data_IF_945336865402
#
_entry.id   IF_945336865402
#
_cell.length_a   1.000
_cell.length_b   1.000
_cell.length_c   1.000
_cell.angle_alpha   90.00
_cell.angle_beta   90.00
_cell.angle_gamma   90.00
#
_symmetry.space_group_name_H-M   'P 1'
#
loop_
_entity.id
_entity.type
_entity.pdbx_description
1 polymer ?
#
# COMPACT_ATOMS: atom_id res chain seq x y z
N UNK A 1 41.14 5.68 44.57
CA UNK A 1 40.13 4.52 43.73
C UNK A 1 40.83 3.45 43.69
N UNK A 2 39.79 2.79 44.23
CA UNK A 2 39.87 1.19 44.70
C UNK A 2 40.63 0.39 43.65
N UNK A 3 41.65 -0.59 44.01
CA UNK A 3 42.42 -1.36 42.99
C UNK A 3 41.69 -2.39 42.05
N UNK A 4 40.27 -2.77 42.59
CA UNK A 4 39.12 -3.49 41.97
C UNK A 4 38.32 -2.46 41.06
N UNK A 5 38.21 -1.20 40.83
CA UNK A 5 37.89 -0.65 39.86
C UNK A 5 38.67 -0.06 38.86
N UNK A 6 39.60 -0.17 39.24
CA UNK A 6 41.13 0.00 37.94
C UNK A 6 41.30 -1.12 37.04
N UNK A 7 40.93 -2.58 37.72
CA UNK A 7 40.81 -3.78 37.43
C UNK A 7 39.87 -4.05 36.46
N UNK A 8 38.20 -3.72 36.66
CA UNK A 8 37.03 -3.81 35.73
C UNK A 8 37.55 -3.13 34.35
N UNK A 9 37.67 -1.62 34.39
CA UNK A 9 38.66 -0.96 33.78
C UNK A 9 38.66 -1.42 32.67
N UNK A 10 40.35 -1.88 32.89
CA UNK A 10 41.21 -2.83 32.03
C UNK A 10 41.06 -3.86 31.28
N UNK A 11 39.99 -5.14 31.95
CA UNK A 11 39.24 -5.33 31.48
C UNK A 11 37.89 -5.26 30.36
N UNK A 12 37.54 -4.01 30.80
CA UNK A 12 36.27 -3.42 29.59
C UNK A 12 37.00 -3.01 28.75
N UNK A 13 38.58 -2.22 28.85
CA UNK A 13 39.24 -1.46 27.78
C UNK A 13 40.30 -2.93 26.88
N UNK A 14 39.96 -4.05 26.95
CA UNK A 14 40.76 -5.11 26.48
C UNK A 14 39.35 -5.86 25.39
N UNK A 15 38.67 -5.68 26.33
CA UNK A 15 37.28 -6.40 25.65
C UNK A 15 36.70 -5.40 24.35
N UNK A 16 36.97 -4.25 24.25
CA UNK A 16 36.09 -3.53 23.82
C UNK A 16 37.16 -3.47 22.34
N UNK A 17 38.14 -2.99 22.70
CA UNK A 17 39.34 -2.94 21.28
C UNK A 17 38.95 -3.84 19.84
N UNK A 18 39.48 -5.34 20.78
CA UNK A 18 38.67 -6.20 19.56
C UNK A 18 37.31 -5.68 18.64
N UNK A 19 36.06 -5.83 19.69
CA UNK A 19 35.02 -5.24 18.89
C UNK A 19 35.03 -3.93 17.76
N UNK A 20 35.73 -2.67 18.82
CA UNK A 20 36.17 -1.65 17.75
C UNK A 20 36.51 -1.19 16.82
N UNK A 21 37.74 -3.01 16.66
CA UNK A 21 38.28 -2.83 15.37
C UNK A 21 36.99 -4.13 14.62
N UNK A 22 36.29 -4.97 14.79
CA UNK A 22 35.65 -5.46 14.10
C UNK A 22 34.46 -4.52 13.46
N UNK A 23 34.30 -3.62 14.57
CA UNK A 23 32.77 -2.65 13.74
C UNK A 23 33.89 -1.88 12.73
N UNK A 24 34.92 -1.75 13.04
CA UNK A 24 35.73 -0.37 11.70
C UNK A 24 36.22 -1.26 10.45
N UNK A 25 36.71 -3.03 10.79
CA UNK A 25 36.12 -3.47 9.58
C UNK A 25 35.10 -3.54 8.77
N UNK A 26 34.15 -4.07 9.91
CA UNK A 26 32.81 -3.82 9.00
C UNK A 26 32.06 -2.54 8.38
N UNK A 27 32.95 -0.92 8.48
CA UNK A 27 32.59 0.28 8.76
C UNK A 27 33.63 0.43 6.86
N UNK A 28 35.07 -0.45 7.08
CA UNK A 28 35.69 -0.49 6.19
C UNK A 28 35.38 -0.44 4.30
N UNK A 29 34.09 -1.12 4.11
CA UNK A 29 34.08 -1.64 3.00
C UNK A 29 32.50 -1.70 2.59
N UNK A 30 32.11 -0.45 2.94
CA UNK A 30 30.77 -0.06 2.10
C UNK A 30 30.95 1.32 1.07
N UNK A 31 32.48 1.56 1.01
CA UNK A 31 32.56 2.89 0.30
C UNK A 31 33.43 2.23 -0.95
N UNK A 32 33.53 1.02 -1.30
CA UNK A 32 33.95 0.38 -2.31
C UNK A 32 32.87 -0.38 -3.18
N UNK A 33 31.63 0.51 -4.01
CA UNK A 33 30.94 0.29 -4.74
C UNK A 33 31.70 -0.07 -5.88
N UNK A 34 30.99 -1.75 -5.86
CA UNK A 34 31.47 -2.47 -7.17
C UNK A 34 30.32 -2.08 -7.84
N UNK A 35 30.70 -1.70 -9.04
CA UNK A 35 29.94 -1.63 -10.14
C UNK A 35 29.34 -3.16 -9.98
N UNK A 36 28.08 -3.65 -9.95
CA UNK A 36 27.52 -4.73 -10.04
C UNK A 36 26.70 -4.72 -11.15
N UNK A 37 27.24 -6.04 -12.17
CA UNK A 37 26.45 -6.17 -13.72
C UNK A 37 25.21 -6.05 -12.72
N UNK A 38 24.54 -5.59 -14.59
CA UNK A 38 23.25 -5.03 -13.80
C UNK A 38 22.35 -6.57 -13.91
N UNK A 39 22.06 -6.00 -12.59
CA UNK A 39 20.55 -7.09 -11.94
C UNK A 39 20.01 -6.81 -11.80
N UNK A 40 18.58 -7.40 -11.20
CA UNK A 40 17.43 -6.39 -10.50
C UNK A 40 17.48 -5.65 -9.76
N UNK A 41 16.85 -4.19 -10.13
CA UNK A 41 17.10 -3.26 -9.40
C UNK A 41 16.92 -4.02 -7.72
N UNK A 42 17.55 -3.32 -6.55
CA UNK A 42 17.09 -3.54 -5.14
C UNK A 42 16.00 -3.05 -5.36
N UNK A 43 14.60 -3.47 -4.75
CA UNK A 43 13.62 -3.54 -4.11
C UNK A 43 13.47 -2.37 -3.32
N UNK A 44 12.56 -1.31 -3.76
CA UNK A 44 11.98 0.02 -2.81
C UNK A 44 11.45 -0.95 -1.55
N UNK A 45 11.82 -0.03 -0.26
CA UNK A 45 11.37 -0.49 0.52
C UNK A 45 10.06 0.66 0.90
N UNK A 46 8.58 0.31 0.39
CA UNK A 46 7.90 1.25 0.87
C UNK A 46 7.25 1.08 2.95
N UNK A 47 7.94 2.36 3.41
CA UNK A 47 7.50 1.67 4.76
C UNK A 47 8.14 0.93 5.68
N UNK A 48 7.92 -0.45 5.76
CA UNK A 48 8.77 -1.60 6.87
C UNK A 48 8.53 -2.95 5.46
N UNK A 49 7.61 -2.98 4.44
CA UNK A 49 7.06 -4.11 3.66
C UNK A 49 8.34 -3.68 1.81
N UNK A 50 9.10 -5.30 1.94
CA UNK A 50 9.86 -5.13 0.63
C UNK A 50 8.72 -4.93 -0.04
N UNK A 51 9.31 -4.01 -1.65
CA UNK A 51 8.04 -3.76 -2.96
C UNK A 51 8.58 -4.28 -3.90
N UNK A 52 7.74 -4.66 -4.63
CA UNK A 52 8.52 -4.37 -6.05
C UNK A 52 7.60 -4.10 -6.99
N UNK A 53 7.98 -2.68 -7.53
CA UNK A 53 7.31 -1.52 -8.30
C UNK A 53 7.55 -1.79 -10.00
N UNK A 54 6.54 -2.35 -9.91
CA UNK A 54 6.54 -2.51 -11.96
C UNK A 54 6.21 -1.45 -12.98
N UNK A 55 6.95 -0.59 -13.63
CA UNK A 55 6.72 0.70 -14.41
C UNK A 55 6.48 0.27 -15.88
N UNK A 56 6.82 -0.79 -16.37
CA UNK A 56 7.39 -1.16 -17.92
C UNK A 56 5.96 -2.05 -17.98
N UNK A 57 5.29 -1.20 -19.44
CA UNK A 57 3.89 -2.35 -19.76
C UNK A 57 4.68 -3.81 -20.02
N UNK A 58 5.58 -3.69 -20.47
CA UNK A 58 6.11 -5.72 -20.82
C UNK A 58 5.92 -6.53 -19.18
N UNK A 59 6.78 -6.06 -18.72
CA UNK A 59 6.40 -6.17 -16.69
C UNK A 59 5.30 -6.34 -16.24
N UNK A 60 4.36 -5.71 -16.61
CA UNK A 60 2.68 -4.94 -16.27
C UNK A 60 2.17 -6.25 -16.58
N UNK A 61 2.69 -6.75 -18.09
CA UNK A 61 2.02 -8.31 -18.78
C UNK A 61 2.01 -9.39 -17.98
N UNK A 62 3.07 -9.44 -17.62
CA UNK A 62 3.87 -10.93 -16.87
C UNK A 62 3.36 -10.53 -15.72
N UNK A 63 2.99 -9.88 -14.88
CA UNK A 63 2.40 -9.60 -13.55
C UNK A 63 0.92 -10.01 -13.02
N UNK A 64 0.10 -9.65 -14.81
CA UNK A 64 -1.11 -9.34 -14.67
C UNK A 64 -1.70 -9.96 -15.10
N UNK A 65 -1.29 -10.77 -16.12
CA UNK A 65 -1.96 -11.61 -17.28
C UNK A 65 -1.03 -13.07 -17.17
N UNK A 66 0.20 -13.38 -17.49
CA UNK A 66 0.99 -14.30 -17.47
C UNK A 66 1.34 -15.18 -16.23
N UNK A 67 1.40 -14.37 -15.04
CA UNK A 67 1.46 -15.21 -13.86
C UNK A 67 0.66 -14.53 -12.91
N UNK A 68 -0.58 -14.00 -13.03
CA UNK A 68 -1.78 -13.13 -12.22
C UNK A 68 -2.18 -13.84 -11.14
N UNK A 69 -2.42 -15.43 -11.24
CA UNK A 69 -2.16 -16.32 -10.24
C UNK A 69 -1.79 -16.60 -9.55
N UNK A 70 -0.07 -16.23 -9.26
CA UNK A 70 0.59 -16.41 -7.99
C UNK A 70 0.51 -14.69 -7.48
N UNK A 71 0.27 -13.95 -8.14
CA UNK A 71 0.54 -12.26 -7.44
C UNK A 71 -1.01 -11.64 -7.27
N UNK A 72 -2.20 -12.47 -7.33
CA UNK A 72 -3.15 -12.02 -7.11
C UNK A 72 -3.63 -11.98 -5.85
N UNK A 73 -3.00 -12.72 -4.90
CA UNK A 73 -3.27 -12.86 -3.13
C UNK A 73 -2.80 -11.19 -2.46
N UNK A 74 -3.35 -10.71 -2.07
CA UNK A 74 -2.83 -9.56 -1.74
C UNK A 74 -2.48 -9.77 -0.30
N UNK A 75 -1.62 -8.58 0.55
CA UNK A 75 -1.03 -8.10 2.07
C UNK A 75 -1.90 -8.03 2.37
N UNK A 76 -1.56 -8.03 3.81
CA UNK A 76 -2.61 -8.29 5.22
C UNK A 76 -1.67 -6.67 5.63
N UNK A 77 -2.72 -5.56 4.93
CA UNK A 77 -2.68 -4.33 4.98
C UNK A 77 -3.41 -3.86 6.22
N UNK A 78 -3.35 -2.90 7.12
CA UNK A 78 -4.02 -2.29 8.26
C UNK A 78 -5.22 -1.85 7.58
N UNK A 79 -5.14 -1.35 6.24
CA UNK A 79 -6.49 -0.70 5.74
C UNK A 79 -7.70 -1.95 4.87
N UNK A 80 -7.25 -3.49 5.54
CA UNK A 80 -7.73 -4.12 5.59
C UNK A 80 -9.23 -4.29 6.75
N UNK A 81 -8.84 -3.77 7.91
CA UNK A 81 -10.37 -3.79 9.25
C UNK A 81 -11.06 -2.99 8.44
N UNK A 82 -10.66 -1.97 7.65
CA UNK A 82 -11.92 -1.06 7.41
C UNK A 82 -12.71 -1.88 5.96
N UNK A 83 -12.43 -2.81 5.32
CA UNK A 83 -12.48 -4.23 4.97
C UNK A 83 -13.54 -5.49 5.15
N UNK A 84 -14.17 -4.81 6.57
CA UNK A 84 -14.87 -6.38 7.46
C UNK A 84 -13.40 -7.49 7.44
N UNK A 85 -12.55 -6.87 8.23
CA UNK A 85 -11.32 -7.24 8.33
C UNK A 85 -10.74 -8.55 7.42
N UNK A 86 -10.40 -8.39 6.26
CA UNK A 86 -10.03 -8.74 4.55
C UNK A 86 -11.56 -9.98 4.21
N UNK A 87 -12.60 -9.41 4.60
CA UNK A 87 -13.72 -10.59 4.58
C UNK A 87 -14.64 -10.11 2.64
N UNK A 88 -13.99 -9.07 2.71
CA UNK A 88 -14.63 -8.32 1.80
C UNK A 88 -13.93 -9.26 0.22
N UNK A 89 -13.90 -8.36 -1.08
CA UNK A 89 -13.05 -8.67 -2.20
C UNK A 89 -11.85 -7.76 -2.18
N UNK A 90 -11.98 -6.62 -1.77
CA UNK A 90 -10.78 -5.46 -2.09
C UNK A 90 -8.93 -6.22 -1.37
N UNK A 91 -9.32 -6.80 0.08
CA UNK A 91 -8.29 -7.11 0.51
C UNK A 91 -8.00 -8.41 1.28
N UNK A 92 -8.61 -9.28 0.64
CA UNK A 92 -8.74 -10.68 0.97
C UNK A 92 -7.83 -11.24 -0.17
N UNK A 93 -7.45 -12.45 0.67
CA UNK A 93 -6.23 -13.24 0.06
C UNK A 93 -6.86 -14.01 -1.50
N UNK A 94 -6.06 -14.45 -2.07
CA UNK A 94 -6.48 -15.08 -3.35
C UNK A 94 -7.02 -16.31 -3.37
N UNK A 95 -8.02 -16.66 -3.63
CA UNK A 95 -8.62 -18.49 -2.95
C UNK A 95 -10.07 -18.73 -3.31
N UNK A 96 -10.70 -19.53 -2.83
CA UNK A 96 -11.98 -20.10 -3.28
C UNK A 96 -13.24 -19.07 -3.07
N UNK A 97 -12.92 -18.35 -1.77
CA UNK A 97 -14.23 -17.51 -1.23
C UNK A 97 -13.57 -16.10 -1.85
N UNK A 98 -12.24 -15.82 -2.69
CA UNK A 98 -12.46 -14.43 -3.70
C UNK A 98 -13.05 -15.07 -4.47
N UNK A 99 -12.70 -16.16 -5.48
CA UNK A 99 -13.48 -16.15 -6.71
C UNK A 99 -15.18 -16.53 -6.43
N UNK A 100 -15.53 -17.05 -5.75
CA UNK A 100 -16.62 -17.12 -5.20
C UNK A 100 -17.81 -15.54 -5.10
N UNK A 101 -16.94 -14.58 -4.27
CA UNK A 101 -17.31 -13.61 -4.06
C UNK A 101 -17.39 -12.68 -5.43
N UNK A 102 -16.39 -12.93 -6.10
CA UNK A 102 -16.13 -12.03 -7.38
C UNK A 102 -17.15 -12.41 -8.13
N UNK A 103 -17.49 -13.72 -8.33
CA UNK A 103 -18.14 -14.46 -9.58
C UNK A 103 -20.04 -13.61 -9.02
N UNK A 104 -19.90 -13.85 -7.63
CA UNK A 104 -21.54 -12.75 -7.09
C UNK A 104 -21.54 -11.77 -7.64
N UNK A 105 -20.76 -10.82 -7.17
CA UNK A 105 -20.46 -9.39 -7.90
C UNK A 105 -20.43 -9.43 -9.11
N UNK A 106 -20.16 -10.68 -9.96
CA UNK A 106 -20.10 -9.78 -11.46
C UNK A 106 -21.05 -10.16 -11.85
N UNK A 107 -21.95 -11.09 -11.68
CA UNK A 107 -23.19 -11.72 -11.74
C UNK A 107 -24.49 -10.70 -11.81
N UNK A 108 -24.40 -10.19 -9.80
CA UNK A 108 -25.83 -9.46 -9.83
C UNK A 108 -25.68 -7.96 -9.39
N UNK A 109 -23.96 -7.85 -9.70
CA UNK A 109 -24.09 -6.07 -9.70
C UNK A 109 -22.97 -5.37 -10.59
N UNK A 110 -22.32 -6.09 -11.24
CA UNK A 110 -21.66 -5.54 -12.19
C UNK A 110 -21.93 -6.25 -13.73
N UNK A 111 -22.96 -6.94 -13.57
CA UNK A 111 -23.19 -7.09 -15.32
C UNK A 111 -24.10 -6.15 -15.57
N UNK A 112 -23.77 -6.13 -17.04
CA UNK A 112 -24.51 -5.14 -18.15
C UNK A 112 -25.91 -5.11 -17.82
N UNK A 113 -26.83 -5.68 -17.88
CA UNK A 113 -28.10 -5.61 -17.60
C UNK A 113 -28.40 -5.00 -16.26
N UNK A 114 -27.61 -5.55 -14.93
CA UNK A 114 -27.69 -5.05 -13.50
C UNK A 114 -27.43 -3.32 -13.68
N UNK A 115 -26.20 -3.13 -14.55
CA UNK A 115 -25.49 -1.52 -14.70
C UNK A 115 -26.79 -0.93 -15.31
N UNK A 116 -27.30 -1.12 -15.81
CA UNK A 116 -28.19 -0.35 -16.84
C UNK A 116 -29.96 -0.15 -15.87
N UNK A 117 -29.92 -1.58 -15.45
CA UNK A 117 -31.47 -0.98 -14.26
C UNK A 117 -31.24 -0.51 -13.03
N UNK A 118 -29.73 0.16 -12.95
CA UNK A 118 -28.97 1.17 -11.99
C UNK A 118 -29.33 2.27 -12.50
N UNK A 119 -29.69 2.77 -13.86
CA UNK A 119 -29.09 4.23 -14.58
C UNK A 119 -30.31 5.35 -14.05
N UNK A 120 -31.20 4.77 -13.71
CA UNK A 120 -32.13 5.77 -13.53
C UNK A 120 -31.70 6.42 -11.98
N UNK A 121 -31.48 5.42 -10.98
CA UNK A 121 -31.06 6.43 -9.61
C UNK A 121 -29.58 7.09 -10.09
N UNK A 122 -28.73 6.73 -11.18
CA UNK A 122 -27.53 7.32 -11.36
C UNK A 122 -27.52 8.78 -11.91
N UNK A 123 -28.51 8.70 -12.97
CA UNK A 123 -28.94 10.14 -13.05
C UNK A 123 -29.65 10.67 -12.35
N UNK A 124 -30.47 10.53 -11.54
CA UNK A 124 -31.17 11.13 -10.58
C UNK A 124 -30.03 11.91 -9.39
N UNK A 125 -28.97 10.97 -8.77
CA UNK A 125 -27.92 11.48 -8.14
C UNK A 125 -26.77 12.45 -8.52
N UNK A 126 -26.80 12.47 -10.19
CA UNK A 126 -25.68 13.04 -10.90
C UNK A 126 -26.94 14.59 -11.52
N UNK A 127 -27.44 14.52 -11.32
CA UNK A 127 -28.69 15.23 -11.83
C UNK A 127 -29.15 16.11 -10.37
N UNK A 128 -28.87 16.05 -9.23
CA UNK A 128 -29.01 16.87 -7.82
C UNK A 128 -27.98 17.36 -7.41
N UNK A 129 -26.81 16.27 -7.54
CA UNK A 129 -25.24 16.93 -7.82
C UNK A 129 -25.19 18.42 -8.72
N UNK A 130 -25.45 18.12 -10.44
CA UNK A 130 -25.26 19.20 -10.75
C UNK A 130 -26.49 20.42 -10.60
N UNK A 131 -26.95 20.47 -10.16
CA UNK A 131 -28.08 21.51 -9.68
C UNK A 131 -27.75 22.25 -8.63
N UNK A 132 -27.21 21.55 -7.37
CA UNK A 132 -26.44 21.73 -6.31
C UNK A 132 -25.00 22.55 -6.51
N UNK A 133 -24.62 22.11 -7.52
CA UNK A 133 -23.80 22.89 -8.31
C UNK A 133 -23.53 23.89 -8.93
N UNK A 134 -24.84 24.37 -9.86
CA UNK A 134 -25.45 25.27 -10.35
C UNK A 134 -25.82 26.33 -9.09
N UNK A 135 -26.55 25.86 -8.68
CA UNK A 135 -26.69 26.96 -6.71
C UNK A 135 -25.74 27.70 -6.09
N UNK A 136 -24.63 26.52 -6.12
CA UNK A 136 -23.37 27.31 -5.50
C UNK A 136 -22.67 27.94 -6.23
N UNK A 137 -22.34 27.92 -7.88
CA UNK A 137 -22.14 28.84 -9.06
C UNK A 137 -22.60 29.86 -8.65
N UNK A 138 -24.24 30.27 -8.95
CA UNK A 138 -24.69 31.27 -8.94
C UNK A 138 -24.78 32.30 -7.57
N UNK A 139 -23.88 31.08 -6.48
CA UNK A 139 -23.77 32.27 -5.15
C UNK A 139 -22.77 32.64 -5.44
N UNK A 140 -21.58 32.68 -5.79
CA UNK A 140 -20.65 32.86 -6.13
C UNK A 140 -19.52 32.05 -5.04
N UNK A 141 -20.17 31.08 -4.13
CA UNK A 141 -19.96 30.74 -3.33
C UNK A 141 -18.84 29.02 -3.25
N UNK A 142 -17.84 29.36 -4.19
CA UNK A 142 -17.07 28.67 -4.48
C UNK A 142 -16.71 27.29 -3.65
N UNK A 143 -16.56 28.10 -2.19
CA UNK A 143 -15.87 26.98 -0.98
C UNK A 143 -16.80 26.25 -0.11
N UNK A 144 -18.10 26.71 -0.07
CA UNK A 144 -19.53 26.34 0.72
C UNK A 144 -19.57 25.03 -0.06
N UNK A 145 -19.76 24.67 -1.07
CA UNK A 145 -20.04 23.46 -1.70
C UNK A 145 -19.65 22.28 -1.63
N UNK A 146 -17.91 22.17 -1.48
CA UNK A 146 -16.88 21.34 -1.05
C UNK A 146 -16.82 21.30 0.42
N UNK A 147 -17.49 21.87 1.68
CA UNK A 147 -18.26 21.47 2.60
C UNK A 147 -19.10 20.76 2.81
N UNK A 148 -20.25 21.03 1.99
CA UNK A 148 -21.79 20.26 2.35
C UNK A 148 -21.24 18.46 1.97
N UNK A 149 -20.32 18.79 0.93
CA UNK A 149 -20.16 16.89 0.18
C UNK A 149 -19.26 16.50 1.54
N UNK A 150 -18.51 16.77 2.57
CA UNK A 150 -18.07 16.08 3.69
C UNK A 150 -19.02 15.92 4.63
N UNK A 151 -20.22 16.55 4.98
CA UNK A 151 -20.93 16.33 5.97
C UNK A 151 -21.80 15.17 5.43
N UNK A 152 -22.93 14.74 4.20
CA UNK A 152 -23.53 14.11 3.70
C UNK A 152 -22.95 12.79 3.50
N UNK A 153 -21.60 12.65 3.77
CA UNK A 153 -20.50 10.67 4.05
C UNK A 153 -20.50 10.43 5.46
N UNK A 154 -21.37 11.19 6.40
CA UNK A 154 -20.93 11.22 8.21
C UNK A 154 -22.12 10.48 8.31
N UNK A 155 -23.25 9.51 7.57
CA UNK A 155 -24.31 8.88 8.11
C UNK A 155 -23.98 7.34 7.75
#
# INVERSE_FOLDING_TARGET
MSPIVSAIFLVLLVSLLPFIRYLLRCAGNYKNGRKLPPGPRPLPIIGSVPTIVVSSSQAAELFLKTYDSIFASRPKLQASLMSYDSKGMAFTEYGSHWRYTRKLSALHLLSASKVESFAPMRREKMGSLVDSLKKAAAAKEWWISVQGLRQSYRT
#
